data_IF_555568156973
#
_entry.id   IF_555568156973
#
_cell.length_a   1.000
_cell.length_b   1.000
_cell.length_c   1.000
_cell.angle_alpha   90.00
_cell.angle_beta   90.00
_cell.angle_gamma   90.00
#
_symmetry.space_group_name_H-M   'P 1'
#
loop_
_entity.id
_entity.type
_entity.pdbx_description
1 polymer ?
#
# COMPACT_ATOMS: atom_id res chain seq x y z
N UNK A 1 -9.67 6.72 -14.20
CA UNK A 1 -10.04 6.55 -12.70
C UNK A 1 -11.13 5.06 -12.92
N UNK A 2 -11.04 4.30 -12.32
CA UNK A 2 -12.14 3.42 -12.22
C UNK A 2 -12.47 3.21 -10.63
N UNK A 3 -13.07 4.10 -9.84
CA UNK A 3 -13.80 3.96 -8.97
C UNK A 3 -14.85 3.94 -9.21
N UNK A 4 -15.51 2.71 -8.97
CA UNK A 4 -17.19 1.90 -8.60
C UNK A 4 -18.08 2.92 -8.25
N UNK A 5 -19.08 3.24 -8.75
CA UNK A 5 -20.10 4.24 -8.51
C UNK A 5 -20.13 4.46 -6.80
N UNK A 6 -20.73 5.40 -6.67
CA UNK A 6 -20.77 5.77 -4.76
C UNK A 6 -21.39 4.99 -4.63
N UNK A 7 -20.98 3.33 -3.85
CA UNK A 7 -21.56 2.68 -2.86
C UNK A 7 -22.04 3.80 -1.70
N UNK A 8 -23.41 3.39 -1.72
CA UNK A 8 -23.67 3.48 0.21
C UNK A 8 -23.55 2.64 0.45
N UNK A 9 -22.69 2.84 1.57
CA UNK A 9 -21.95 1.83 2.66
C UNK A 9 -23.64 1.23 3.34
N UNK A 10 -23.39 -0.01 3.67
CA UNK A 10 -25.05 -0.88 3.99
C UNK A 10 -25.14 -0.33 5.16
N UNK A 11 -26.37 -0.19 5.81
CA UNK A 11 -26.55 -0.28 7.28
C UNK A 11 -25.64 -0.92 8.32
N UNK A 12 -25.16 -0.10 9.17
CA UNK A 12 -24.23 -0.60 10.17
C UNK A 12 -24.63 -1.31 11.13
N UNK A 13 -25.13 -2.49 10.83
CA UNK A 13 -25.35 -3.43 11.56
C UNK A 13 -24.79 -3.85 12.95
N UNK A 14 -24.76 -4.62 14.32
CA UNK A 14 -24.53 -4.64 15.54
C UNK A 14 -22.86 -5.83 15.22
N UNK A 15 -23.52 -6.77 14.33
CA UNK A 15 -22.33 -7.66 13.92
C UNK A 15 -20.94 -6.89 12.96
N UNK A 16 -21.29 -6.05 12.36
CA UNK A 16 -20.51 -4.65 11.56
C UNK A 16 -19.79 -4.14 12.51
N UNK A 17 -20.44 -3.81 13.35
CA UNK A 17 -19.74 -2.79 14.44
C UNK A 17 -18.62 -3.91 15.20
N UNK A 18 -18.84 -4.78 15.67
CA UNK A 18 -18.24 -6.25 16.12
C UNK A 18 -17.17 -7.04 15.63
N UNK A 19 -16.97 -6.61 14.20
CA UNK A 19 -16.10 -6.80 12.95
C UNK A 19 -15.07 -5.72 12.87
N UNK A 20 -15.21 -4.58 12.73
CA UNK A 20 -14.67 -3.13 12.64
C UNK A 20 -13.74 -2.93 14.44
N UNK A 21 -14.09 -3.35 15.15
CA UNK A 21 -13.87 -3.40 16.50
C UNK A 21 -12.29 -4.86 16.37
N UNK A 22 -12.89 -6.06 15.99
CA UNK A 22 -11.84 -6.98 15.75
C UNK A 22 -10.50 -6.51 14.88
N UNK A 23 -10.94 -5.93 13.88
CA UNK A 23 -10.02 -5.04 13.04
C UNK A 23 -9.12 -4.31 13.73
N UNK A 24 -9.45 -3.06 14.11
CA UNK A 24 -8.89 -2.80 14.74
C UNK A 24 -7.90 -3.11 16.09
N UNK A 25 -8.50 -3.79 16.53
CA UNK A 25 -7.79 -4.53 17.72
C UNK A 25 -6.78 -5.31 16.96
N UNK A 26 -6.71 -6.23 16.05
CA UNK A 26 -5.94 -7.25 15.59
C UNK A 26 -4.79 -5.76 15.10
N UNK A 27 -5.01 -4.72 13.99
CA UNK A 27 -4.42 -3.68 13.83
C UNK A 27 -3.47 -3.24 14.82
N UNK A 28 -4.02 -2.62 16.12
CA UNK A 28 -3.21 -2.71 17.60
C UNK A 28 -2.27 -3.37 17.58
N UNK A 29 -2.80 -5.09 17.96
CA UNK A 29 -1.90 -6.03 18.26
C UNK A 29 -0.76 -6.04 17.31
N UNK A 30 -0.91 -6.04 16.03
CA UNK A 30 0.45 -5.75 15.48
C UNK A 30 1.10 -4.56 15.80
N UNK A 31 1.22 -3.40 16.33
CA UNK A 31 1.74 -2.55 16.13
C UNK A 31 2.22 -3.04 17.48
N UNK A 32 1.70 -3.45 18.86
CA UNK A 32 2.31 -3.68 20.23
C UNK A 32 3.29 -4.97 20.13
N UNK A 33 2.89 -5.95 19.48
CA UNK A 33 3.91 -7.29 18.94
C UNK A 33 4.97 -6.22 18.24
N UNK A 34 5.29 -5.74 17.37
CA UNK A 34 6.20 -5.12 17.01
C UNK A 34 6.90 -4.44 17.99
N UNK A 35 6.88 -3.40 18.80
CA UNK A 35 6.79 -2.39 19.84
C UNK A 35 7.76 -3.63 20.60
N UNK A 36 7.30 -5.12 21.13
CA UNK A 36 7.19 -5.77 22.12
C UNK A 36 9.06 -6.60 21.64
N UNK A 37 8.68 -6.36 20.33
CA UNK A 37 9.62 -7.43 19.20
C UNK A 37 9.39 -9.22 19.39
N UNK A 38 8.15 -9.23 19.87
CA UNK A 38 7.57 -10.76 19.83
C UNK A 38 7.06 -10.93 17.91
N UNK A 39 7.83 -11.58 17.65
CA UNK A 39 7.82 -12.23 16.06
C UNK A 39 6.17 -13.08 15.88
N UNK A 40 6.52 -14.01 17.51
CA UNK A 40 5.52 -15.19 17.04
C UNK A 40 3.78 -14.49 16.57
N UNK A 41 3.67 -13.54 18.14
CA UNK A 41 2.73 -12.35 17.86
C UNK A 41 2.80 -11.41 16.83
N UNK A 42 3.51 -11.24 16.28
CA UNK A 42 3.37 -9.99 15.38
C UNK A 42 2.79 -10.83 14.17
N UNK A 43 3.46 -12.15 13.53
CA UNK A 43 2.71 -13.40 12.86
C UNK A 43 1.35 -13.33 12.56
N UNK A 44 1.12 -13.86 13.95
CA UNK A 44 -0.29 -13.98 14.54
C UNK A 44 -1.28 -12.92 14.37
N UNK A 45 -0.65 -12.05 15.08
CA UNK A 45 -1.92 -10.25 14.80
C UNK A 45 -1.80 -10.35 13.51
N UNK A 46 -0.90 -10.17 12.88
CA UNK A 46 -0.94 -10.03 11.16
C UNK A 46 -2.15 -11.03 10.48
N UNK A 47 -1.74 -11.90 10.66
CA UNK A 47 -2.62 -13.35 10.00
C UNK A 47 -4.09 -13.12 10.34
N UNK A 48 -4.37 -12.51 11.76
CA UNK A 48 -5.65 -11.99 12.09
C UNK A 48 -6.41 -10.55 11.62
N UNK A 49 -5.56 -9.87 11.38
CA UNK A 49 -5.66 -8.74 10.89
C UNK A 49 -6.50 -8.59 9.54
N UNK A 50 -5.37 -9.59 8.56
CA UNK A 50 -5.88 -9.50 7.68
C UNK A 50 -7.07 -9.94 6.91
N UNK A 51 -7.35 -11.53 7.68
CA UNK A 51 -8.35 -12.27 7.64
C UNK A 51 -9.45 -11.46 8.29
N UNK A 52 -9.55 -10.23 9.12
CA UNK A 52 -10.83 -9.79 9.32
C UNK A 52 -10.90 -8.31 8.51
N UNK A 53 -9.84 -8.13 7.69
CA UNK A 53 -9.72 -6.75 6.73
C UNK A 53 -10.16 -7.19 5.92
N UNK A 54 -9.74 -8.47 4.74
CA UNK A 54 -10.61 -8.73 4.25
C UNK A 54 -11.71 -9.58 3.89
N UNK A 55 -12.72 -9.72 5.48
CA UNK A 55 -14.04 -9.87 5.81
C UNK A 55 -15.07 -8.88 5.87
N UNK A 56 -14.04 -6.98 6.48
CA UNK A 56 -14.69 -6.28 6.41
C UNK A 56 -14.66 -5.37 5.25
N UNK A 57 -14.42 -5.90 4.14
CA UNK A 57 -14.53 -5.38 2.50
C UNK A 57 -15.48 -5.85 1.80
N UNK A 58 -15.25 -7.30 2.18
CA UNK A 58 -17.14 -8.15 1.38
C UNK A 58 -17.86 -7.25 2.26
N UNK A 59 -18.08 -7.03 3.52
CA UNK A 59 -18.98 -6.01 4.16
C UNK A 59 -19.91 -5.11 4.08
N UNK A 60 -18.70 -4.38 2.91
CA UNK A 60 -18.50 -2.94 3.15
C UNK A 60 -18.60 -2.85 1.46
N UNK A 61 -18.85 -3.54 0.67
CA UNK A 61 -19.04 -4.03 -0.97
C UNK A 61 -17.41 -3.60 -1.77
N UNK A 62 -16.62 -3.94 -1.07
CA UNK A 62 -14.93 -3.40 -1.40
C UNK A 62 -14.84 -4.89 -2.11
N UNK A 63 -14.48 -5.41 -2.77
CA UNK A 63 -13.52 -6.28 -3.59
C UNK A 63 -12.60 -6.40 -3.33
N UNK A 64 -12.02 -7.84 -2.91
CA UNK A 64 -10.45 -7.54 -2.54
C UNK A 64 -9.37 -7.89 -3.37
N UNK A 65 -9.70 -7.98 -4.84
CA UNK A 65 -9.32 -7.56 -6.44
C UNK A 65 -8.70 -6.28 -6.31
N UNK A 66 -9.56 -5.34 -6.16
CA UNK A 66 -9.55 -4.43 -6.27
C UNK A 66 -8.91 -3.80 -5.17
N UNK A 67 -8.53 -3.72 -4.08
CA UNK A 67 -7.29 -3.89 -3.15
C UNK A 67 -5.86 -4.38 -3.49
N UNK A 68 -6.53 -5.19 -4.07
CA UNK A 68 -4.94 -6.08 -4.64
C UNK A 68 -4.55 -5.55 -5.78
N UNK A 69 -5.42 -4.89 -6.75
CA UNK A 69 -4.67 -4.70 -7.94
C UNK A 69 -4.49 -3.15 -7.39
N UNK A 70 -5.02 -2.46 -6.40
CA UNK A 70 -4.32 -0.81 -6.05
C UNK A 70 -3.12 -0.79 -5.80
N UNK A 71 -2.45 -2.14 -4.62
CA UNK A 71 -1.44 -2.09 -4.02
C UNK A 71 -0.87 -2.55 -5.21
N UNK A 72 -0.71 -3.49 -6.28
CA UNK A 72 0.02 -3.78 -7.54
C UNK A 72 0.63 -2.48 -8.29
N UNK A 73 -0.63 -2.00 -8.63
CA UNK A 73 -0.21 -0.24 -8.87
C UNK A 73 0.60 0.62 -8.43
N UNK A 74 0.45 1.03 -6.96
CA UNK A 74 1.11 1.77 -6.31
C UNK A 74 2.49 0.98 -5.90
N UNK A 75 3.06 -0.34 -6.21
CA UNK A 75 4.67 -0.91 -6.33
C UNK A 75 4.79 -0.60 -7.73
N UNK A 76 4.14 -1.05 -9.06
CA UNK A 76 4.41 -0.51 -9.99
C UNK A 76 4.70 0.59 -10.01
N UNK A 77 4.42 2.06 -9.98
CA UNK A 77 4.49 3.51 -9.85
C UNK A 77 5.62 3.76 -8.90
N UNK A 78 6.23 2.83 -7.86
CA UNK A 78 6.85 3.17 -7.24
C UNK A 78 8.29 3.03 -7.54
N UNK A 79 8.08 1.53 -8.54
CA UNK A 79 9.34 1.21 -9.54
C UNK A 79 9.99 2.02 -10.61
N UNK A 80 8.67 2.52 -11.40
CA UNK A 80 8.71 3.22 -12.04
C UNK A 80 9.45 4.56 -11.84
N UNK A 81 9.07 5.14 -10.94
CA UNK A 81 9.87 6.48 -10.31
C UNK A 81 11.33 6.05 -9.84
N UNK A 82 11.73 5.12 -9.08
CA UNK A 82 12.77 4.90 -8.76
C UNK A 82 13.62 4.89 -10.16
N UNK A 83 13.40 3.60 -11.23
CA UNK A 83 14.13 4.25 -12.50
C UNK A 83 14.05 5.17 -13.21
N UNK A 84 13.39 6.46 -13.27
CA UNK A 84 13.16 7.32 -14.02
C UNK A 84 14.56 8.44 -12.95
N UNK A 85 14.31 8.23 -11.43
CA UNK A 85 15.34 9.44 -10.54
C UNK A 85 16.66 8.48 -10.50
N UNK A 86 17.21 6.95 -11.16
CA UNK A 86 18.12 6.59 -11.20
C UNK A 86 18.77 7.28 -12.60
N UNK A 87 20.23 8.50 -12.51
CA UNK A 87 21.04 8.97 -13.40
C UNK A 87 20.94 7.95 -14.91
N UNK A 88 20.61 8.19 -15.83
CA UNK A 88 21.07 7.54 -17.11
C UNK A 88 22.68 7.70 -16.54
N UNK A 89 23.73 6.20 -17.03
CA UNK A 89 25.06 6.09 -17.36
C UNK A 89 25.64 6.61 -15.66
N UNK A 90 25.51 5.05 -14.62
CA UNK A 90 27.11 4.97 -13.69
C UNK A 90 27.86 4.22 -14.68
N UNK A 91 27.88 4.39 -16.03
CA UNK A 91 28.86 2.94 -16.45
C UNK A 91 30.28 4.56 -16.78
N UNK A 92 31.06 4.50 -15.80
CA UNK A 92 32.40 5.16 -15.43
C UNK A 92 33.18 4.54 -16.82
N UNK A 93 32.81 5.29 -18.41
CA UNK A 93 34.00 4.76 -19.55
C UNK A 93 34.83 5.82 -19.47
N UNK A 94 35.98 5.90 -18.83
CA UNK A 94 37.31 6.19 -19.27
C UNK A 94 37.58 8.09 -18.84
N UNK A 95 37.95 7.99 -17.66
CA UNK A 95 38.78 9.50 -16.68
C UNK A 95 37.98 10.57 -16.93
N UNK A 96 36.98 11.18 -17.58
CA UNK A 96 36.07 12.13 -17.75
C UNK A 96 34.87 12.16 -16.99
N UNK A 97 34.78 13.56 -15.79
CA UNK A 97 33.65 13.62 -15.10
C UNK A 97 32.15 13.32 -16.49
N UNK A 98 31.81 12.90 -15.65
CA UNK A 98 29.97 13.08 -16.51
C UNK A 98 29.71 14.22 -15.96
N UNK A 99 29.71 15.03 -17.18
CA UNK A 99 28.72 16.50 -16.73
C UNK A 99 26.95 15.69 -15.80
N UNK A 100 26.71 16.76 -15.36
CA UNK A 100 25.63 16.53 -14.45
C UNK A 100 24.31 16.84 -15.41
N UNK A 101 23.12 16.06 -15.31
CA UNK A 101 21.99 15.71 -16.41
C UNK A 101 21.79 17.07 -15.99
N UNK A 102 21.87 17.96 -16.95
CA UNK A 102 20.79 19.39 -16.78
C UNK A 102 19.03 18.46 -17.18
N UNK A 103 18.47 18.77 -16.25
CA UNK A 103 17.14 18.68 -16.94
C UNK A 103 16.43 19.65 -17.54
N UNK A 104 16.22 19.56 -18.92
CA UNK A 104 15.40 20.60 -19.70
C UNK A 104 14.18 20.37 -19.74
N UNK A 105 13.53 21.16 -18.72
CA UNK A 105 12.20 21.55 -18.59
C UNK A 105 11.92 22.83 -19.45
N UNK A 106 11.57 22.42 -20.54
CA UNK A 106 10.63 22.57 -21.57
C UNK A 106 9.84 23.29 -21.03
N UNK A 107 10.02 24.64 -20.75
CA UNK A 107 8.08 25.01 -20.44
C UNK A 107 6.98 24.22 -21.15
N UNK A 108 6.29 24.18 -20.29
CA UNK A 108 4.81 24.21 -20.56
C UNK A 108 4.00 25.32 -20.93
N UNK A 109 3.36 25.47 -21.82
CA UNK A 109 3.14 26.93 -22.27
C UNK A 109 2.91 28.08 -21.96
#
# INVERSE_FOLDING_TARGET
MVYSRPHLPPPLTQERKDLYMQVGLHATGCTTAFIAARRADLVRESALFLKTLSHMWMQDGVEEADVWTELLRRVEVSELLHKLNQPPHRKKKNGSPSRPWRVTTSKLP
#
